data_IF_099319606627
#
_entry.id   IF_099319606627
#
_cell.length_a   1.000
_cell.length_b   1.000
_cell.length_c   1.000
_cell.angle_alpha   90.00
_cell.angle_beta   90.00
_cell.angle_gamma   90.00
#
_symmetry.space_group_name_H-M   'P 1'
#
loop_
_entity.id
_entity.type
_entity.pdbx_description
1 polymer ?
#
# COMPACT_ATOMS: atom_id res chain seq x y z
N UNK A 1 16.77 8.84 -2.82
CA UNK A 1 15.61 8.36 -2.53
C UNK A 1 14.36 7.88 -3.63
N UNK A 2 14.01 6.73 -4.15
CA UNK A 2 13.12 6.42 -4.84
C UNK A 2 11.70 6.62 -4.49
N UNK A 3 10.78 7.02 -5.50
CA UNK A 3 9.43 6.96 -5.29
C UNK A 3 8.69 6.21 -6.11
N UNK A 4 7.76 5.16 -6.05
CA UNK A 4 6.61 4.58 -6.56
C UNK A 4 5.39 5.98 -6.51
N UNK A 5 4.70 5.83 -7.31
CA UNK A 5 3.33 6.04 -7.33
C UNK A 5 2.42 5.10 -8.15
N UNK A 6 1.37 3.96 -7.67
CA UNK A 6 0.17 3.61 -7.69
C UNK A 6 -0.65 4.38 -8.02
N UNK A 7 -1.41 4.28 -8.83
CA UNK A 7 -2.91 4.98 -8.89
C UNK A 7 -3.62 3.98 -9.39
N UNK A 8 -4.80 4.21 -8.31
CA UNK A 8 -6.25 3.21 -8.16
C UNK A 8 -6.96 3.19 -9.88
N UNK A 9 -7.14 2.09 -10.18
CA UNK A 9 -7.78 2.25 -11.30
C UNK A 9 -9.40 2.09 -11.17
N UNK A 10 -10.43 2.31 -11.75
CA UNK A 10 -11.92 2.33 -11.52
C UNK A 10 -12.36 1.05 -11.18
N UNK A 11 -11.43 -0.24 -11.32
CA UNK A 11 -11.77 -1.44 -11.25
C UNK A 11 -10.80 -2.62 -9.93
N UNK A 12 -9.82 -1.48 -10.12
CA UNK A 12 -9.25 -2.15 -8.49
C UNK A 12 -9.51 -1.71 -7.52
N UNK A 13 -9.76 -2.79 -6.34
CA UNK A 13 -10.22 -2.15 -4.79
C UNK A 13 -8.73 -2.67 -4.25
N UNK A 14 -8.07 -3.87 -4.28
CA UNK A 14 -7.16 -4.55 -3.96
C UNK A 14 -5.54 -4.60 -4.56
N UNK A 15 -4.44 -4.53 -4.22
CA UNK A 15 -3.79 -4.66 -4.65
C UNK A 15 -2.31 -5.35 -3.67
N UNK A 16 -1.58 -5.67 -4.54
CA UNK A 16 0.00 -6.83 -3.51
C UNK A 16 0.93 -6.06 -4.07
N UNK A 17 1.48 -5.78 -2.62
CA UNK A 17 2.95 -4.77 -2.55
C UNK A 17 3.92 -5.73 -2.25
N UNK A 18 4.75 -6.03 -2.96
CA UNK A 18 6.01 -7.02 -2.64
C UNK A 18 7.23 -5.79 -2.73
N UNK A 19 8.16 -5.87 -1.57
CA UNK A 19 9.02 -4.81 -1.53
C UNK A 19 10.27 -6.52 -0.87
N UNK A 20 11.84 -5.83 -2.01
CA UNK A 20 12.91 -6.86 -1.46
C UNK A 20 13.27 -5.75 -1.57
N UNK A 21 14.19 -6.37 -0.42
CA UNK A 21 15.64 -5.38 0.22
C UNK A 21 16.87 -6.29 -0.92
N UNK A 22 17.62 -5.39 -1.26
CA UNK A 22 19.01 -6.36 -2.35
C UNK A 22 20.32 -5.75 -1.39
N UNK A 23 19.88 -4.72 -0.59
CA UNK A 23 21.24 -4.17 0.00
C UNK A 23 21.62 -5.15 1.28
N UNK A 24 22.96 -4.42 1.49
CA UNK A 24 23.64 -5.44 2.25
C UNK A 24 23.29 -4.71 4.07
N UNK A 25 22.64 -3.88 4.07
CA UNK A 25 21.87 -3.32 5.41
C UNK A 25 20.65 -3.33 5.77
N UNK A 26 19.79 -2.77 6.35
CA UNK A 26 18.32 -2.91 6.57
C UNK A 26 18.11 -1.29 5.99
N UNK A 27 16.75 -1.51 5.86
CA UNK A 27 16.59 -0.30 4.77
C UNK A 27 14.96 -0.03 5.52
N UNK A 28 14.48 1.45 5.73
CA UNK A 28 13.55 2.12 5.95
C UNK A 28 12.61 2.12 4.44
N UNK A 29 11.38 1.59 4.68
CA UNK A 29 10.54 1.89 3.51
C UNK A 29 9.23 2.57 3.90
N UNK A 30 8.84 3.53 3.10
CA UNK A 30 7.50 4.29 3.87
C UNK A 30 6.55 3.93 2.84
N UNK A 31 5.01 3.98 3.31
CA UNK A 31 4.47 4.01 2.23
C UNK A 31 2.96 4.78 2.60
N UNK A 32 2.56 5.32 1.58
CA UNK A 32 1.07 6.07 2.42
C UNK A 32 -0.17 6.08 1.10
N UNK A 33 -1.08 6.56 1.26
CA UNK A 33 -2.17 7.05 0.69
C UNK A 33 -2.06 8.11 0.29
N UNK A 34 -2.55 8.17 -1.03
CA UNK A 34 -2.91 9.46 -2.30
C UNK A 34 -4.21 10.01 -1.85
N UNK A 35 -4.46 11.18 -1.03
CA UNK A 35 -6.33 10.98 -1.05
C UNK A 35 -5.76 12.50 -2.04
N UNK A 36 -7.45 12.48 -2.09
CA UNK A 36 -8.17 14.00 -3.00
C UNK A 36 -7.74 15.18 -1.96
N UNK A 37 -7.49 15.01 -1.19
CA UNK A 37 -7.17 16.13 0.13
C UNK A 37 -5.79 15.86 0.50
N UNK A 38 -5.35 16.99 0.65
CA UNK A 38 -3.55 16.61 0.98
C UNK A 38 -3.13 16.73 2.13
N UNK A 39 -3.92 17.29 3.18
CA UNK A 39 -4.06 16.80 4.54
C UNK A 39 -4.20 15.42 5.19
N UNK A 40 -4.96 14.47 4.10
CA UNK A 40 -4.76 12.85 4.78
C UNK A 40 -3.65 12.37 4.09
N UNK A 41 -2.64 12.28 4.88
CA UNK A 41 -1.80 11.33 4.94
C UNK A 41 -1.34 10.52 5.95
N UNK A 42 -1.77 9.48 5.46
CA UNK A 42 -1.71 8.16 6.68
C UNK A 42 -0.18 7.53 5.81
N UNK A 43 1.09 7.15 6.99
CA UNK A 43 2.57 6.91 6.72
C UNK A 43 2.46 5.93 7.47
N UNK A 44 2.83 5.04 6.92
CA UNK A 44 3.42 3.50 7.46
C UNK A 44 4.97 3.26 7.07
N UNK A 45 5.55 3.49 8.04
CA UNK A 45 7.29 2.77 8.46
C UNK A 45 7.18 1.31 8.16
N UNK A 46 8.35 0.80 7.05
CA UNK A 46 8.31 -0.68 7.62
C UNK A 46 9.79 -0.80 7.49
N UNK A 47 10.47 -1.14 8.43
CA UNK A 47 12.13 -1.87 8.34
C UNK A 47 12.17 -3.16 7.61
N UNK A 48 12.71 -3.33 6.60
CA UNK A 48 12.92 -4.15 6.44
C UNK A 48 14.43 -4.73 5.82
N UNK A 49 15.03 -6.20 6.67
CA UNK A 49 15.79 -6.48 6.96
C UNK A 49 16.74 -6.95 5.63
N UNK A 50 18.51 -6.55 5.35
CA UNK A 50 19.26 -7.24 4.59
C UNK A 50 18.86 -8.23 4.32
N UNK A 51 18.40 -8.71 2.35
CA UNK A 51 17.87 -9.78 1.69
C UNK A 51 16.59 -10.17 2.41
N UNK A 52 16.14 -9.32 3.18
CA UNK A 52 14.74 -10.31 3.35
C UNK A 52 13.40 -9.21 2.35
N UNK A 53 12.58 -10.31 2.23
CA UNK A 53 11.44 -9.51 1.43
C UNK A 53 10.29 -9.13 2.31
N UNK A 54 9.23 -7.87 2.44
CA UNK A 54 7.60 -7.82 2.83
C UNK A 54 6.85 -7.90 2.06
N UNK A 55 5.83 -8.71 2.03
CA UNK A 55 4.66 -8.50 1.36
C UNK A 55 3.29 -8.17 2.13
N UNK A 56 2.18 -7.47 1.23
CA UNK A 56 1.17 -7.24 2.07
C UNK A 56 0.44 -6.75 0.93
N UNK A 57 -1.32 -6.73 1.60
CA UNK A 57 -2.04 -5.83 0.63
C UNK A 57 -2.55 -4.71 0.59
N UNK A 58 -2.76 -4.02 0.15
CA UNK A 58 -3.51 -2.87 0.25
C UNK A 58 -4.93 -3.13 -0.28
N UNK A 59 -5.88 -2.37 0.51
CA UNK A 59 -7.09 -2.34 -0.16
C UNK A 59 -7.31 -1.13 0.10
N UNK A 60 -7.99 -0.81 -1.21
CA UNK A 60 -8.48 0.98 -1.48
C UNK A 60 -9.59 1.35 -0.45
N UNK A 61 -9.26 2.57 0.52
CA UNK A 61 -10.25 2.81 1.76
C UNK A 61 -11.15 3.09 1.31
N UNK A 62 -11.12 4.46 0.50
CA UNK A 62 -12.53 4.77 -0.49
C UNK A 62 -12.23 5.47 -1.69
N UNK A 63 -13.43 5.94 -2.27
CA UNK A 63 -13.01 6.41 -3.42
C UNK A 63 -12.60 8.09 -3.46
N UNK A 64 -12.35 8.59 -2.62
CA UNK A 64 -11.49 9.88 -2.39
C UNK A 64 -9.78 9.56 -2.62
N UNK A 65 -9.19 7.90 -2.61
CA UNK A 65 -8.23 7.64 -2.77
C UNK A 65 -7.76 7.21 -3.58
N UNK A 66 -6.72 7.96 -4.64
CA UNK A 66 -6.23 8.14 -5.80
C UNK A 66 -4.97 7.21 -5.89
N UNK A 67 -4.40 6.78 -4.79
CA UNK A 67 -3.26 5.87 -5.19
C UNK A 67 -2.45 5.00 -3.90
N UNK A 68 -1.44 4.84 -4.01
CA UNK A 68 -0.37 4.60 -3.08
C UNK A 68 1.06 5.36 -3.69
N UNK A 69 1.51 5.84 -2.48
CA UNK A 69 2.99 6.29 -2.89
C UNK A 69 3.67 5.51 -1.75
N UNK A 70 4.75 5.02 -2.52
CA UNK A 70 6.24 4.05 -1.62
C UNK A 70 7.51 4.69 -2.28
N UNK A 71 7.81 5.21 -1.03
CA UNK A 71 9.55 5.82 -0.74
C UNK A 71 10.46 4.76 -0.24
N UNK A 72 11.09 4.29 -1.35
CA UNK A 72 12.20 3.57 -0.71
C UNK A 72 13.95 3.74 -1.20
N UNK A 73 14.77 3.88 -0.57
CA UNK A 73 16.41 3.36 -0.95
C UNK A 73 16.84 2.82 -2.57
N UNK A 74 18.04 3.04 -2.36
CA UNK A 74 18.42 2.46 -3.48
C UNK A 74 18.76 1.34 -3.63
N UNK A 75 18.57 0.07 -4.45
CA UNK A 75 18.93 -0.92 -4.12
C UNK A 75 17.87 -2.06 -3.51
N UNK A 76 16.53 -1.06 -3.32
CA UNK A 76 15.44 -1.59 -3.23
C UNK A 76 14.41 -2.09 -4.14
N UNK A 77 13.72 -3.45 -5.03
CA UNK A 77 13.07 -3.82 -5.48
C UNK A 77 11.75 -3.60 -5.08
N UNK A 78 10.56 -2.63 -5.55
CA UNK A 78 8.72 -2.78 -5.21
C UNK A 78 8.63 -3.08 -6.85
N UNK A 79 7.80 -4.29 -6.12
CA UNK A 79 6.83 -4.41 -7.33
C UNK A 79 5.22 -4.51 -6.50
N UNK A 80 4.42 -4.04 -7.68
CA UNK A 80 2.76 -3.58 -7.19
C UNK A 80 2.13 -4.52 -8.03
N UNK A 81 1.26 -5.42 -7.84
CA UNK A 81 0.65 -6.83 -8.57
C UNK A 81 -0.85 -5.58 -8.69
N UNK A 82 -1.62 -5.93 -9.39
CA UNK A 82 -3.05 -5.71 -9.36
C UNK A 82 -3.90 -7.16 -8.92
N UNK A 83 -4.55 -7.26 -7.99
CA UNK A 83 -5.37 -8.28 -7.71
C UNK A 83 -6.97 -7.71 -8.67
N UNK A 84 -7.29 -8.79 -9.50
CA UNK A 84 -8.42 -9.08 -10.20
C UNK A 84 -9.42 -9.14 -8.99
N UNK A 85 -9.81 -8.52 -8.23
CA UNK A 85 -10.62 -8.95 -7.32
C UNK A 85 -12.12 -8.68 -7.77
N UNK A 86 -12.66 -9.62 -8.31
CA UNK A 86 -13.79 -9.49 -8.78
C UNK A 86 -15.16 -10.24 -7.61
N UNK A 87 -14.19 -10.28 -6.64
CA UNK A 87 -14.99 -11.43 -5.41
C UNK A 87 -15.51 -10.36 -3.91
N UNK A 88 -14.93 -8.84 -4.14
CA UNK A 88 -14.76 -8.69 -2.49
C UNK A 88 -15.45 -7.02 -3.20
N UNK A 89 -16.67 -6.81 -3.39
CA UNK A 89 -17.40 -5.84 -2.50
C UNK A 89 -18.05 -5.83 -1.19
N UNK A 90 -17.42 -4.79 -0.27
CA UNK A 90 -17.76 -5.19 1.27
C UNK A 90 -19.44 -4.56 1.00
N UNK A 91 -19.99 -5.51 1.31
CA UNK A 91 -21.58 -5.06 1.50
C UNK A 91 -22.01 -4.52 2.72
N UNK A 92 -22.91 -3.97 3.15
CA UNK A 92 -23.49 -3.03 4.13
C UNK A 92 -23.96 -4.93 5.47
N UNK A 93 -23.89 -5.87 4.69
CA UNK A 93 -23.53 -6.99 5.73
C UNK A 93 -22.40 -7.49 6.51
N UNK A 94 -21.32 -7.13 5.68
CA UNK A 94 -20.23 -7.35 5.85
C UNK A 94 -19.42 -6.22 7.23
N UNK A 95 -20.24 -4.90 7.11
CA UNK A 95 -19.93 -3.70 8.14
C UNK A 95 -20.32 -4.08 9.10
N UNK A 96 -19.36 -5.45 10.41
CA UNK A 96 -19.87 -4.94 11.19
C UNK A 96 -19.36 -3.64 12.00
N UNK A 97 -19.77 -3.40 12.48
CA UNK A 97 -19.78 -1.74 13.41
C UNK A 97 -19.63 -2.47 14.91
N UNK A 98 -17.98 -2.27 15.32
CA UNK A 98 -17.54 -2.92 16.58
C UNK A 98 -17.52 -1.51 17.49
N UNK A 99 -18.62 -1.53 18.29
CA UNK A 99 -19.39 -0.10 18.45
C UNK A 99 -18.33 1.12 18.69
N UNK A 100 -18.85 2.51 18.62
CA UNK A 100 -18.24 3.91 18.62
C UNK A 100 -18.30 3.51 20.46
N UNK A 101 -17.12 3.96 20.50
CA UNK A 101 -16.24 4.49 22.29
C UNK A 101 -16.94 5.42 22.61
#
# INVERSE_FOLDING_TARGET
>A
MKRLRYNWDDESWLIHVEIKNNNKADVLVSYFRIMDSPDDKEEEDACIKSGESRRFLVSRKSNKEKGIGIVFEEGVNVTVFKLLDRAYLPTSADICKLGEL
#
